data_IF_517919086343
#
_entry.id   IF_517919086343
#
_cell.length_a   1.000
_cell.length_b   1.000
_cell.length_c   1.000
_cell.angle_alpha   90.00
_cell.angle_beta   90.00
_cell.angle_gamma   90.00
#
_symmetry.space_group_name_H-M   'P 1'
#
loop_
_entity.id
_entity.type
_entity.pdbx_description
1 polymer ?
#
# COMPACT_ATOMS: atom_id res chain seq x y z
N UNK A 1 6.51 -17.88 -4.15
CA UNK A 1 6.90 -17.15 -3.43
C UNK A 1 7.07 -15.52 -3.44
N UNK A 2 6.54 -14.87 -3.23
CA UNK A 2 6.43 -13.39 -3.54
C UNK A 2 7.56 -12.45 -2.74
N UNK A 3 9.02 -12.82 -3.19
CA UNK A 3 9.07 -12.20 -2.69
C UNK A 3 10.39 -10.96 -3.33
N UNK A 4 10.25 -9.79 -2.37
CA UNK A 4 10.83 -8.48 -3.12
C UNK A 4 12.53 -8.78 -3.13
N UNK A 5 13.62 -8.76 -4.37
CA UNK A 5 14.33 -9.13 -4.92
C UNK A 5 15.19 -7.87 -4.69
N UNK A 6 16.07 -7.66 -3.33
CA UNK A 6 16.55 -6.31 -3.12
C UNK A 6 17.82 -6.12 -3.87
N UNK A 7 18.17 -6.93 -4.67
CA UNK A 7 19.46 -7.23 -5.55
C UNK A 7 19.26 -6.27 -6.64
N UNK A 8 18.21 -7.37 -7.34
CA UNK A 8 17.00 -6.67 -8.54
C UNK A 8 17.25 -5.24 -8.90
N UNK A 9 16.23 -4.70 -7.07
CA UNK A 9 15.74 -3.66 -7.14
C UNK A 9 17.08 -2.85 -7.23
N UNK A 10 18.49 -2.89 -6.61
CA UNK A 10 19.19 -2.02 -6.15
C UNK A 10 20.11 -1.94 -7.85
N UNK A 11 20.25 -2.70 -8.21
CA UNK A 11 20.85 -2.92 -9.15
C UNK A 11 19.89 -2.44 -10.70
N UNK A 12 19.09 -1.93 -10.77
CA UNK A 12 18.09 -1.45 -11.53
C UNK A 12 18.08 0.04 -11.56
N UNK A 13 18.32 0.61 -9.90
CA UNK A 13 18.04 1.50 -9.65
C UNK A 13 19.57 2.87 -9.39
N UNK A 14 20.67 1.17 -10.26
CA UNK A 14 21.96 1.84 -10.07
C UNK A 14 22.34 3.27 -11.01
N UNK A 15 21.65 3.21 -12.24
CA UNK A 15 21.71 4.17 -13.26
C UNK A 15 20.83 5.48 -12.67
N UNK A 16 19.84 5.09 -11.51
CA UNK A 16 19.17 6.54 -11.37
C UNK A 16 20.09 7.18 -10.02
N UNK A 17 20.61 6.52 -9.73
CA UNK A 17 21.28 6.48 -8.08
C UNK A 17 22.72 7.42 -8.91
N UNK A 18 23.20 7.25 -9.81
CA UNK A 18 24.19 8.02 -10.82
C UNK A 18 23.92 9.49 -11.28
N UNK A 19 22.93 9.59 -11.31
CA UNK A 19 21.82 10.88 -12.08
C UNK A 19 21.94 11.32 -10.35
N UNK A 20 21.30 10.56 -9.44
CA UNK A 20 20.41 11.56 -8.45
C UNK A 20 21.29 12.92 -7.73
N UNK A 21 22.35 13.24 -8.45
CA UNK A 21 22.53 14.97 -7.81
C UNK A 21 22.42 15.60 -8.93
N UNK A 22 22.33 15.18 -10.17
CA UNK A 22 22.15 15.97 -11.31
C UNK A 22 20.78 16.44 -11.21
N UNK A 23 19.73 15.18 -10.74
CA UNK A 23 18.17 15.39 -11.11
C UNK A 23 17.76 15.83 -9.67
N UNK A 24 18.09 15.68 -8.50
CA UNK A 24 18.07 16.80 -7.27
C UNK A 24 18.51 18.65 -7.66
N UNK A 25 19.89 18.67 -8.05
CA UNK A 25 20.16 20.23 -8.99
C UNK A 25 19.50 20.76 -9.61
N UNK A 26 18.65 19.76 -10.77
CA UNK A 26 17.24 20.44 -11.53
C UNK A 26 16.07 20.89 -11.27
N UNK A 27 16.13 19.61 -10.14
CA UNK A 27 14.55 20.00 -9.11
C UNK A 27 14.89 21.28 -8.27
N UNK A 28 15.55 21.52 -7.56
CA UNK A 28 16.01 22.46 -6.52
C UNK A 28 15.49 23.85 -7.62
N UNK A 29 15.96 23.94 -8.77
CA UNK A 29 16.31 25.28 -9.95
C UNK A 29 15.02 25.42 -10.05
N UNK A 30 14.12 24.31 -10.41
CA UNK A 30 12.72 24.39 -10.93
C UNK A 30 11.96 24.59 -9.35
N UNK A 31 12.67 24.26 -8.16
CA UNK A 31 11.53 24.94 -6.84
C UNK A 31 11.65 26.24 -6.89
N UNK A 32 13.16 26.73 -6.84
CA UNK A 32 13.35 27.61 -6.48
C UNK A 32 12.70 29.32 -7.65
N UNK A 33 12.46 28.83 -9.36
CA UNK A 33 12.02 29.40 -10.23
C UNK A 33 10.20 28.76 -9.67
N UNK A 34 9.66 27.83 -9.30
CA UNK A 34 8.37 28.03 -8.92
C UNK A 34 8.04 28.77 -7.62
N UNK A 35 9.14 29.01 -6.68
CA UNK A 35 8.82 29.86 -5.56
C UNK A 35 7.50 29.47 -4.76
N UNK A 36 6.95 28.01 -4.06
CA UNK A 36 5.98 27.94 -3.76
C UNK A 36 6.17 28.21 -2.10
N UNK A 37 5.09 28.38 -1.66
CA UNK A 37 5.19 28.33 -0.10
C UNK A 37 5.72 27.07 1.03
N UNK A 38 4.73 26.14 0.29
CA UNK A 38 5.11 24.71 0.87
C UNK A 38 4.81 23.38 -0.38
N UNK A 39 6.21 22.87 0.35
CA UNK A 39 5.90 21.42 -0.82
C UNK A 39 5.11 20.06 -0.08
N UNK A 40 4.30 19.73 -0.73
CA UNK A 40 3.53 18.56 -0.07
C UNK A 40 4.23 17.03 -0.50
N UNK A 41 4.55 16.11 -0.42
CA UNK A 41 5.40 15.16 -0.61
C UNK A 41 4.51 13.62 -0.21
N UNK A 42 4.54 12.64 -0.95
CA UNK A 42 4.13 11.30 -1.04
C UNK A 42 5.10 10.11 -0.86
N UNK A 43 5.67 9.98 -0.33
CA UNK A 43 6.87 9.14 -0.11
C UNK A 43 7.55 8.93 -1.17
N UNK A 44 8.43 9.72 -1.44
CA UNK A 44 9.32 10.43 -2.42
C UNK A 44 10.60 10.91 -2.17
N UNK A 45 11.66 10.52 -2.42
CA UNK A 45 13.53 11.05 -2.49
C UNK A 45 13.86 12.43 -2.56
N UNK A 46 13.17 13.19 -3.79
CA UNK A 46 14.03 14.12 -4.14
C UNK A 46 13.55 15.47 -3.70
N UNK A 47 12.37 15.54 -4.09
CA UNK A 47 11.47 16.77 -3.56
C UNK A 47 11.58 17.08 -2.34
N UNK A 48 12.12 16.42 -0.92
CA UNK A 48 11.90 17.35 0.29
C UNK A 48 13.02 17.68 0.24
N UNK A 49 14.16 16.85 -0.25
CA UNK A 49 15.79 17.11 -0.43
C UNK A 49 16.22 18.67 -0.65
N UNK A 50 15.29 18.67 -1.90
CA UNK A 50 15.45 20.07 -2.79
C UNK A 50 15.00 21.23 -2.03
N UNK A 51 13.80 20.79 -1.40
CA UNK A 51 13.18 21.89 -0.34
C UNK A 51 14.06 22.28 0.69
N UNK A 52 14.54 20.97 1.02
CA UNK A 52 15.63 21.35 2.29
C UNK A 52 16.82 22.13 2.24
N UNK A 53 17.20 22.37 0.54
CA UNK A 53 17.94 22.79 0.36
C UNK A 53 17.78 24.73 -0.16
N UNK A 54 16.12 24.65 0.16
CA UNK A 54 15.90 25.82 -0.89
C UNK A 54 14.76 26.73 0.97
N UNK A 55 15.20 25.83 2.09
CA UNK A 55 14.53 26.36 3.40
C UNK A 55 13.44 26.26 2.98
N UNK A 56 12.85 25.59 2.48
CA UNK A 56 11.24 25.51 2.33
C UNK A 56 10.60 24.44 2.99
N UNK A 57 9.20 24.86 3.69
CA UNK A 57 8.75 24.03 4.71
C UNK A 57 8.50 22.82 3.85
N UNK A 58 8.26 21.69 4.33
CA UNK A 58 7.70 20.14 3.85
C UNK A 58 6.60 19.76 4.60
N UNK A 59 5.48 18.76 3.77
CA UNK A 59 4.46 18.34 4.46
C UNK A 59 4.70 16.54 3.98
N UNK A 60 4.98 15.78 4.57
CA UNK A 60 5.19 14.31 4.41
C UNK A 60 3.56 13.97 4.40
N UNK A 61 2.98 13.42 3.47
CA UNK A 61 1.65 13.07 3.60
C UNK A 61 1.73 11.30 2.83
N UNK A 62 1.88 10.62 3.64
CA UNK A 62 1.68 8.87 3.43
C UNK A 62 1.34 7.99 4.32
N UNK A 63 1.48 6.90 4.27
CA UNK A 63 1.36 5.93 4.97
C UNK A 63 2.41 5.11 5.44
N UNK A 64 3.27 5.13 4.71
CA UNK A 64 4.69 4.31 4.63
C UNK A 64 5.31 4.01 6.32
N UNK A 65 5.19 5.41 6.47
CA UNK A 65 5.67 6.15 7.78
C UNK A 65 5.22 5.80 8.61
N UNK A 66 4.16 5.11 8.87
CA UNK A 66 3.61 4.54 10.13
C UNK A 66 4.72 3.73 10.75
N UNK A 67 5.83 2.81 10.01
CA UNK A 67 6.59 1.72 10.27
C UNK A 67 7.77 2.82 10.67
N UNK A 68 8.19 3.60 11.04
CA UNK A 68 9.00 4.64 11.67
C UNK A 68 8.18 5.45 12.77
N UNK A 69 6.99 6.28 12.25
CA UNK A 69 6.72 7.02 13.19
C UNK A 69 5.89 6.52 14.60
N UNK A 70 5.42 5.42 14.27
CA UNK A 70 4.30 4.72 15.18
C UNK A 70 5.12 3.29 16.10
N UNK A 71 4.44 3.22 17.19
CA UNK A 71 5.38 2.00 17.86
C UNK A 71 4.02 1.18 18.23
N UNK A 72 4.82 0.32 17.78
CA UNK A 72 3.84 -1.34 17.60
C UNK A 72 4.83 -2.40 18.09
N UNK A 73 3.86 -3.75 18.67
CA UNK A 73 4.87 -4.97 18.95
C UNK A 73 4.52 -5.74 18.45
N UNK A 74 5.40 -6.60 17.59
CA UNK A 74 5.91 -7.51 16.64
C UNK A 74 6.16 -9.18 17.24
N UNK A 75 5.42 -9.79 16.88
CA UNK A 75 6.22 -11.02 16.67
C UNK A 75 7.61 -11.15 16.53
N UNK A 76 8.60 -11.73 17.03
CA UNK A 76 10.41 -11.88 17.04
C UNK A 76 10.49 -12.24 15.36
N UNK A 77 9.87 -13.42 14.51
CA UNK A 77 9.98 -13.41 13.30
C UNK A 77 9.66 -12.55 12.08
N UNK A 78 9.32 -10.93 12.47
CA UNK A 78 9.01 -10.02 11.78
C UNK A 78 10.26 -8.95 12.09
N UNK A 79 11.25 -9.02 13.24
CA UNK A 79 11.76 -7.85 13.48
C UNK A 79 13.20 -7.79 12.58
N UNK A 80 13.16 -8.48 11.47
CA UNK A 80 14.31 -8.30 10.64
C UNK A 80 13.88 -6.93 9.34
N UNK A 81 12.42 -7.89 9.16
CA UNK A 81 11.80 -6.65 8.06
C UNK A 81 11.35 -5.39 8.81
N UNK A 82 11.17 -5.91 9.67
CA UNK A 82 10.84 -4.41 10.35
C UNK A 82 12.10 -3.34 10.31
N UNK A 83 12.97 -3.78 11.17
CA UNK A 83 14.53 -3.05 10.60
C UNK A 83 15.02 -2.39 8.88
N UNK A 84 14.85 -3.81 8.65
CA UNK A 84 15.17 -3.47 6.87
C UNK A 84 14.47 -2.18 6.46
N UNK A 85 12.99 -2.34 6.82
CA UNK A 85 11.83 -1.22 6.55
C UNK A 85 12.16 -0.23 6.77
N UNK A 86 12.96 -0.08 8.46
CA UNK A 86 12.98 1.60 8.64
C UNK A 86 13.97 1.85 8.15
N UNK A 87 15.35 1.39 8.48
CA UNK A 87 16.72 1.53 7.28
C UNK A 87 15.79 2.40 5.87
N UNK A 88 15.21 1.56 5.46
CA UNK A 88 14.96 2.07 3.69
C UNK A 88 13.82 3.36 3.82
N UNK A 89 12.95 3.74 4.90
CA UNK A 89 12.23 4.59 4.52
C UNK A 89 12.96 5.97 5.16
N UNK A 90 14.24 5.39 6.35
CA UNK A 90 14.75 6.73 6.53
C UNK A 90 15.87 7.32 5.61
N UNK A 91 16.08 6.41 4.57
CA UNK A 91 16.85 6.87 3.08
C UNK A 91 16.02 7.70 2.04
N UNK A 92 14.93 7.01 2.58
CA UNK A 92 14.17 7.89 1.21
C UNK A 92 13.59 8.82 1.74
N UNK A 93 13.21 9.20 3.03
CA UNK A 93 12.58 10.51 3.73
C UNK A 93 13.74 11.00 4.66
N UNK A 94 13.95 11.86 4.28
CA UNK A 94 15.42 13.35 4.98
C UNK A 94 14.42 13.29 6.31
N UNK A 95 14.88 13.19 7.34
CA UNK A 95 14.67 14.46 8.89
C UNK A 95 14.47 15.24 8.88
N UNK A 96 14.45 16.07 8.17
CA UNK A 96 13.71 17.65 8.62
C UNK A 96 13.36 18.15 6.88
N UNK A 97 12.98 19.06 8.09
CA UNK A 97 11.94 19.77 9.31
C UNK A 97 10.11 19.23 8.47
N UNK A 98 10.24 17.90 8.64
CA UNK A 98 9.00 17.39 7.90
C UNK A 98 7.45 17.51 9.27
N UNK A 99 6.26 17.94 8.72
CA UNK A 99 5.38 17.72 9.54
C UNK A 99 5.06 16.72 8.62
N UNK A 100 4.79 15.40 9.71
CA UNK A 100 3.96 14.52 8.65
C UNK A 100 2.75 14.00 9.32
N UNK A 101 1.79 14.05 8.20
CA UNK A 101 0.67 13.49 7.99
C UNK A 101 0.51 12.13 7.58
N UNK A 102 0.17 11.24 8.54
CA UNK A 102 0.58 10.11 8.53
C UNK A 102 -1.25 9.27 8.32
N UNK A 103 -1.76 8.78 7.36
CA UNK A 103 -2.85 8.38 6.90
C UNK A 103 -3.25 6.71 7.76
N UNK A 104 -3.42 6.64 7.93
CA UNK A 104 -4.13 5.12 8.79
C UNK A 104 -5.44 4.61 8.88
N UNK A 105 -5.89 3.47 8.86
CA UNK A 105 -6.97 2.97 9.15
C UNK A 105 -6.65 2.07 11.03
N UNK A 106 -5.84 2.24 11.46
CA UNK A 106 -5.55 1.78 12.97
C UNK A 106 -4.77 3.20 13.39
N UNK A 107 -4.88 3.35 14.41
CA UNK A 107 -4.28 4.43 14.95
C UNK A 107 -3.04 4.25 16.65
N UNK A 108 -2.06 4.02 16.22
CA UNK A 108 -0.98 3.30 17.01
C UNK A 108 -0.50 4.45 17.92
N UNK A 109 0.38 4.32 18.64
CA UNK A 109 0.36 5.30 19.86
C UNK A 109 1.90 6.50 19.09
N UNK A 110 1.94 7.76 18.56
CA UNK A 110 3.20 8.03 17.65
C UNK A 110 4.44 7.71 18.65
N UNK A 111 5.40 7.99 18.07
CA UNK A 111 6.83 8.24 18.69
C UNK A 111 6.67 9.51 18.68
N UNK A 112 6.38 10.75 17.67
CA UNK A 112 6.78 11.89 18.08
C UNK A 112 5.66 13.01 17.37
N UNK A 113 4.88 13.02 18.58
CA UNK A 113 3.12 13.17 18.30
C UNK A 113 3.42 15.12 18.12
N UNK A 114 4.53 15.52 18.58
CA UNK A 114 5.01 17.00 17.83
C UNK A 114 5.42 17.35 16.83
N UNK A 115 5.48 16.42 16.03
CA UNK A 115 5.83 16.90 14.49
C UNK A 115 4.66 15.67 13.28
N UNK A 116 4.16 14.99 13.79
CA UNK A 116 3.31 13.60 13.56
C UNK A 116 1.83 13.86 13.81
N UNK A 117 0.86 13.75 12.88
CA UNK A 117 -0.54 13.96 13.18
C UNK A 117 -1.53 12.55 12.33
N UNK A 118 -2.05 11.88 13.11
CA UNK A 118 -2.26 11.07 12.25
C UNK A 118 -3.59 10.79 11.92
N UNK A 119 -4.38 10.50 10.56
CA UNK A 119 -5.59 10.79 10.38
C UNK A 119 -6.40 9.76 9.54
N UNK A 120 -7.37 9.73 9.49
CA UNK A 120 -7.81 8.76 8.47
C UNK A 120 -7.69 8.44 7.44
N UNK A 121 -7.66 7.30 6.49
CA UNK A 121 -7.49 7.16 5.09
C UNK A 121 -8.10 7.94 4.36
N UNK A 122 -7.92 8.93 3.32
CA UNK A 122 -8.56 9.46 2.43
C UNK A 122 -9.03 8.43 1.25
N UNK A 123 -10.22 9.00 1.66
CA UNK A 123 -11.50 7.58 0.59
C UNK A 123 -11.40 8.60 -1.16
N UNK A 124 -11.25 7.82 -1.98
CA UNK A 124 -11.46 8.37 -3.38
C UNK A 124 -12.78 9.15 -3.45
N UNK A 125 -13.69 10.16 -3.66
CA UNK A 125 -14.41 10.41 -4.36
C UNK A 125 -15.73 9.52 -5.16
N UNK A 126 -14.94 8.42 -6.00
CA UNK A 126 -16.08 7.28 -7.09
C UNK A 126 -16.16 6.42 -5.79
N UNK A 127 -15.29 6.10 -4.82
CA UNK A 127 -15.75 5.05 -3.80
C UNK A 127 -16.59 5.94 -2.94
N UNK A 128 -16.71 6.51 -2.35
CA UNK A 128 -17.74 7.48 -1.88
C UNK A 128 -18.73 7.96 -1.77
N UNK A 129 -19.17 7.86 -3.60
CA UNK A 129 -20.11 7.70 -4.27
C UNK A 129 -20.87 6.50 -4.07
N UNK A 130 -20.61 5.21 -3.83
CA UNK A 130 -20.68 3.94 -3.98
C UNK A 130 -21.66 3.80 -2.80
N UNK A 131 -22.88 3.02 -3.39
CA UNK A 131 -23.95 2.49 -2.61
C UNK A 131 -23.28 1.12 -2.31
N UNK A 132 -22.62 0.74 -1.36
CA UNK A 132 -22.26 -0.63 -0.76
C UNK A 132 -23.76 -1.80 -0.80
N UNK A 133 -23.04 -2.88 -1.32
CA UNK A 133 -24.51 -4.00 -0.98
C UNK A 133 -23.68 -5.43 -0.59
N UNK A 134 -24.57 -6.72 -0.23
CA UNK A 134 -24.12 -7.69 -0.11
C UNK A 134 -24.50 -8.65 -1.27
N UNK A 135 -23.18 -8.57 -2.06
CA UNK A 135 -23.40 -9.79 -3.20
C UNK A 135 -23.31 -11.17 -3.30
N UNK A 136 -23.18 -11.86 -3.80
CA UNK A 136 -22.68 -13.29 -3.26
C UNK A 136 -21.27 -13.99 -3.74
N UNK A 137 -20.76 -12.67 -4.59
CA UNK A 137 -18.66 -13.18 -4.65
C UNK A 137 -18.13 -12.58 -3.90
N UNK A 138 -17.17 -13.09 -3.74
CA UNK A 138 -15.68 -12.62 -3.21
C UNK A 138 -14.66 -11.89 -4.48
N UNK A 139 -14.69 -10.53 -3.89
CA UNK A 139 -13.73 -10.14 -4.93
C UNK A 139 -12.27 -10.45 -4.47
N UNK A 140 -10.99 -10.64 -5.60
CA UNK A 140 -10.01 -11.02 -5.20
C UNK A 140 -9.19 -9.98 -6.20
N UNK A 141 -8.15 -9.49 -5.37
CA UNK A 141 -7.29 -8.38 -6.16
C UNK A 141 -5.45 -8.68 -5.45
N UNK A 142 -4.88 -9.38 -6.45
CA UNK A 142 -3.15 -9.13 -6.23
C UNK A 142 -2.28 -7.94 -6.83
N UNK A 143 -1.93 -7.02 -5.89
CA UNK A 143 -1.33 -5.98 -6.31
C UNK A 143 0.25 -6.65 -7.58
N UNK A 144 0.91 -8.00 -7.34
CA UNK A 144 1.66 -8.44 -7.60
C UNK A 144 0.91 -10.26 -8.03
N UNK A 145 1.28 -10.16 -9.41
CA UNK A 145 0.53 -11.33 -9.81
C UNK A 145 1.33 -12.63 -10.01
N UNK A 146 2.87 -12.48 -9.92
CA UNK A 146 4.00 -13.20 -9.95
C UNK A 146 3.59 -14.11 -8.71
N UNK A 147 3.67 -15.28 -8.32
CA UNK A 147 3.31 -15.88 -7.61
C UNK A 147 2.05 -16.54 -6.61
N UNK A 148 1.08 -16.52 -7.36
CA UNK A 148 -0.17 -16.78 -7.16
C UNK A 148 -1.07 -17.23 -8.41
N UNK A 149 -0.02 -18.31 -9.51
CA UNK A 149 -0.71 -18.39 -10.41
C UNK A 149 -1.48 -20.48 -10.07
N UNK A 150 -1.22 -20.65 -8.88
CA UNK A 150 -2.08 -21.65 -8.09
C UNK A 150 -3.31 -21.24 -7.46
N UNK A 151 -3.37 -19.62 -7.63
CA UNK A 151 -4.80 -19.74 -6.79
C UNK A 151 -5.97 -19.91 -7.72
N UNK A 152 -5.86 -19.59 -8.66
CA UNK A 152 -7.27 -20.01 -9.04
C UNK A 152 -7.69 -21.33 -9.19
N UNK A 153 -6.84 -22.45 -8.29
CA UNK A 153 -7.05 -23.78 -8.18
C UNK A 153 -7.45 -24.21 -7.16
N UNK A 154 -7.14 -23.06 -6.13
CA UNK A 154 -7.25 -23.39 -4.74
C UNK A 154 -8.71 -22.53 -4.81
N UNK A 155 -8.88 -21.61 -5.36
CA UNK A 155 -10.13 -20.81 -4.99
C UNK A 155 -11.48 -21.62 -5.88
N UNK A 156 -10.91 -22.38 -6.96
CA UNK A 156 -11.96 -23.26 -7.73
C UNK A 156 -12.58 -24.37 -7.02
N UNK A 157 -11.76 -24.98 -5.93
CA UNK A 157 -12.59 -25.77 -4.57
C UNK A 157 -13.29 -25.12 -3.62
N UNK A 158 -13.25 -24.01 -3.10
CA UNK A 158 -14.49 -23.39 -2.69
C UNK A 158 -15.45 -22.94 -2.95
N UNK A 159 -17.16 -23.48 -2.19
CA UNK A 159 -17.80 -23.52 -2.76
C UNK A 159 -18.44 -21.83 -2.14
N UNK A 160 -17.88 -20.95 -3.35
CA UNK A 160 -18.07 -19.35 -3.35
C UNK A 160 -18.05 -19.08 -4.69
N UNK A 161 -18.51 -18.17 -5.09
CA UNK A 161 -18.17 -17.22 -6.54
C UNK A 161 -17.03 -16.28 -6.07
N UNK A 162 -15.76 -16.44 -7.26
CA UNK A 162 -15.09 -15.11 -7.19
C UNK A 162 -14.84 -14.35 -8.72
N UNK A 163 -14.48 -13.56 -8.24
CA UNK A 163 -14.48 -12.19 -9.62
C UNK A 163 -12.94 -11.59 -9.30
N UNK A 164 -11.73 -12.19 -9.86
CA UNK A 164 -10.64 -12.24 -9.95
C UNK A 164 -9.76 -10.92 -10.77
N UNK A 165 -9.28 -9.63 -10.22
CA UNK A 165 -8.70 -8.67 -11.22
C UNK A 165 -7.20 -9.13 -10.82
N UNK A 166 -6.46 -8.89 -11.97
CA UNK A 166 -4.85 -8.79 -11.55
C UNK A 166 -4.49 -10.10 -11.13
N UNK A 167 -4.91 -11.31 -11.24
CA UNK A 167 -4.76 -12.53 -11.74
C UNK A 167 -4.76 -13.71 -12.79
N UNK A 168 -3.78 -14.04 -12.88
CA UNK A 168 -3.13 -14.69 -13.94
C UNK A 168 -4.59 -15.93 -14.47
N UNK A 169 -4.78 -15.52 -15.90
CA UNK A 169 -5.88 -16.47 -16.13
C UNK A 169 -5.11 -17.75 -17.20
N UNK A 170 -5.65 -18.74 -16.23
CA UNK A 170 -4.85 -20.33 -17.46
C UNK A 170 -5.49 -20.41 -18.07
N UNK A 171 -4.28 -21.31 -19.29
CA UNK A 171 -5.25 -21.39 -20.38
C UNK A 171 -6.58 -22.38 -20.36
N UNK A 172 -6.63 -23.08 -19.66
CA UNK A 172 -7.87 -23.91 -19.11
C UNK A 172 -8.90 -23.56 -18.06
N UNK A 173 -9.41 -22.08 -18.01
CA UNK A 173 -9.75 -21.42 -16.89
C UNK A 173 -11.14 -21.72 -17.47
N UNK A 174 -11.52 -21.85 -18.43
CA UNK A 174 -13.16 -22.33 -17.92
C UNK A 174 -13.51 -23.28 -17.83
N UNK A 175 -12.63 -24.58 -17.42
CA UNK A 175 -13.09 -25.28 -16.63
C UNK A 175 -13.37 -25.01 -14.76
N UNK A 176 -13.12 -23.82 -14.36
CA UNK A 176 -13.68 -23.34 -13.54
C UNK A 176 -15.21 -22.28 -13.06
N UNK A 177 -15.77 -23.19 -13.03
CA UNK A 177 -17.44 -22.52 -13.22
C UNK A 177 -17.64 -21.17 -12.08
N UNK A 178 -16.87 -21.03 -11.08
CA UNK A 178 -17.04 -20.28 -10.09
C UNK A 178 -16.14 -19.38 -10.01
N UNK A 179 -15.39 -19.46 -11.23
CA UNK A 179 -14.31 -18.26 -11.27
C UNK A 179 -14.52 -17.51 -12.39
N UNK A 180 -14.31 -15.70 -12.11
CA UNK A 180 -15.04 -14.94 -13.06
C UNK A 180 -13.51 -14.22 -13.19
N UNK A 181 -12.67 -14.28 -14.30
CA UNK A 181 -11.36 -13.22 -14.41
C UNK A 181 -11.97 -11.90 -15.60
N UNK A 182 -11.48 -10.54 -14.88
CA UNK A 182 -11.74 -9.50 -15.87
C UNK A 182 -10.55 -8.86 -15.90
N UNK A 183 -10.87 -8.71 -16.95
CA UNK A 183 -9.74 -7.20 -17.47
C UNK A 183 -9.78 -5.49 -16.34
N UNK A 184 -8.15 -5.28 -16.49
CA UNK A 184 -7.88 -4.02 -15.19
C UNK A 184 -9.08 -3.35 -15.86
N UNK A 185 -9.79 -2.77 -15.26
CA UNK A 185 -11.40 -1.61 -15.10
C UNK A 185 -11.30 -1.19 -14.02
N UNK A 186 -11.41 0.52 -13.89
CA UNK A 186 -11.49 1.03 -12.74
C UNK A 186 -12.75 1.34 -12.29
N UNK A 187 -14.12 1.62 -13.74
CA UNK A 187 -15.76 1.56 -12.96
C UNK A 187 -15.89 -0.20 -12.59
N UNK A 188 -15.63 -1.16 -13.17
CA UNK A 188 -15.61 -2.54 -13.18
C UNK A 188 -15.15 -3.02 -11.81
N UNK A 189 -13.62 -2.20 -11.64
CA UNK A 189 -13.91 -3.37 -9.68
C UNK A 189 -14.25 -2.24 -8.92
N UNK A 190 -14.45 -1.53 -9.01
CA UNK A 190 -15.41 -0.44 -8.03
C UNK A 190 -17.06 -0.56 -7.91
N UNK A 191 -17.31 -1.27 -9.03
CA UNK A 191 -18.77 -1.94 -9.01
C UNK A 191 -18.82 -3.23 -8.09
N UNK A 192 -17.76 -3.97 -8.38
CA UNK A 192 -17.57 -5.26 -8.04
C UNK A 192 -17.07 -4.89 -6.65
N UNK A 193 -16.60 -4.24 -5.92
CA UNK A 193 -15.71 -3.99 -4.98
C UNK A 193 -17.45 -3.54 -3.74
N UNK A 194 -18.12 -2.75 -4.45
CA UNK A 194 -19.48 -2.26 -4.23
C UNK A 194 -20.43 -3.40 -3.95
N UNK A 195 -20.17 -4.68 -4.95
CA UNK A 195 -21.35 -5.35 -4.59
C UNK A 195 -20.66 -6.97 -3.81
N UNK A 196 -19.29 -6.93 -3.58
CA UNK A 196 -18.32 -8.17 -2.56
C UNK A 196 -19.41 -8.66 -1.96
N UNK A 197 -19.37 -9.76 -1.22
CA UNK A 197 -19.43 -10.14 0.29
C UNK A 197 -18.31 -9.88 0.89
N UNK A 198 -17.50 -10.03 0.68
CA UNK A 198 -15.96 -10.38 1.04
C UNK A 198 -14.92 -9.67 0.32
N UNK A 199 -13.90 -9.27 0.29
CA UNK A 199 -12.30 -9.18 -0.55
C UNK A 199 -11.09 -9.70 0.17
N UNK A 200 -10.68 -10.74 -0.88
CA UNK A 200 -9.03 -10.96 -0.97
C UNK A 200 -8.45 -10.53 -1.23
N UNK A 201 -7.64 -9.95 -0.88
CA UNK A 201 -6.24 -8.81 -1.57
C UNK A 201 -4.57 -9.07 -0.82
N UNK A 202 -3.93 -8.50 -1.38
CA UNK A 202 -3.01 -8.18 -0.25
C UNK A 202 -3.29 -7.05 -0.09
N UNK A 203 -2.47 -6.89 1.23
CA UNK A 203 -2.30 -5.80 2.43
C UNK A 203 -2.15 -4.56 2.30
N UNK A 204 -1.91 -4.22 0.92
CA UNK A 204 -1.89 -3.01 0.63
C UNK A 204 -3.21 -2.06 1.23
N UNK A 205 -2.23 -0.91 1.45
CA UNK A 205 -3.24 0.14 2.35
C UNK A 205 -4.77 0.96 2.19
N UNK A 206 -4.13 1.23 0.45
CA UNK A 206 -5.59 1.63 -0.16
C UNK A 206 -6.56 1.18 -0.57
N UNK A 207 -6.71 -0.55 -0.71
CA UNK A 207 -7.43 -0.70 -1.14
C UNK A 207 -8.24 -1.61 0.15
N UNK A 208 -7.46 -1.80 0.93
CA UNK A 208 -7.80 -2.34 2.43
C UNK A 208 -8.93 -0.88 3.00
N UNK A 209 -8.26 0.42 2.67
CA UNK A 209 -9.12 1.44 3.60
C UNK A 209 -10.59 1.17 2.76
N UNK A 210 -10.38 1.81 1.50
CA UNK A 210 -11.79 2.01 0.45
C UNK A 210 -12.68 0.30 0.86
N UNK A 211 -12.09 -1.19 0.94
CA UNK A 211 -12.69 -2.06 1.25
C UNK A 211 -13.67 -1.98 2.90
N UNK A 212 -12.57 -1.05 3.83
CA UNK A 212 -13.53 -1.15 5.17
C UNK A 212 -14.32 -0.07 4.87
N UNK A 213 -14.00 1.23 4.33
CA UNK A 213 -15.03 2.14 4.19
C UNK A 213 -16.48 1.64 3.78
N UNK A 214 -16.54 1.04 2.57
CA UNK A 214 -17.21 0.09 2.30
C UNK A 214 -18.22 -0.92 3.24
N UNK A 215 -17.49 -0.97 4.19
CA UNK A 215 -17.78 -2.20 5.01
C UNK A 215 -17.98 -3.48 4.54
N UNK A 216 -16.84 -3.95 3.76
CA UNK A 216 -16.91 -4.91 3.45
C UNK A 216 -15.53 -6.08 4.39
N UNK A 217 -15.84 -7.32 4.55
CA UNK A 217 -14.85 -8.25 5.24
C UNK A 217 -13.68 -8.44 4.36
N UNK A 218 -12.63 -8.32 5.15
CA UNK A 218 -11.21 -8.65 4.46
C UNK A 218 -10.73 -9.59 5.12
N UNK A 219 -10.21 -10.94 3.59
CA UNK A 219 -9.08 -11.58 4.17
C UNK A 219 -7.78 -11.19 3.50
N UNK A 220 -6.68 -11.03 4.28
CA UNK A 220 -5.49 -10.43 3.28
C UNK A 220 -4.55 -11.10 3.52
N UNK A 221 -3.54 -11.37 2.63
CA UNK A 221 -1.90 -11.88 2.21
C UNK A 221 -1.10 -10.95 1.45
N UNK A 222 -0.10 -10.64 2.83
CA UNK A 222 1.02 -9.77 2.82
C UNK A 222 2.15 -10.05 1.74
N UNK A 223 2.63 -9.72 0.69
CA UNK A 223 3.67 -9.66 0.50
C UNK A 223 4.54 -9.93 1.03
N UNK A 224 5.68 -10.76 0.87
CA UNK A 224 6.57 -11.31 1.50
C UNK A 224 8.10 -10.19 1.03
N UNK A 225 8.28 -9.67 2.44
CA UNK A 225 9.60 -8.70 2.00
C UNK A 225 8.79 -7.21 2.08
N UNK A 226 7.59 -6.53 1.92
CA UNK A 226 6.94 -4.97 2.01
C UNK A 226 6.64 -5.44 3.53
N UNK A 227 7.05 -5.06 4.57
CA UNK A 227 6.75 -4.80 6.40
C UNK A 227 5.64 -4.31 6.15
N UNK A 228 5.61 -3.23 5.67
CA UNK A 228 4.14 -1.79 5.83
C UNK A 228 2.80 -2.84 5.11
N UNK A 229 2.76 -4.23 4.50
CA UNK A 229 1.60 -4.87 4.11
C UNK A 229 1.72 -5.66 5.53
N UNK A 230 2.77 -6.05 6.16
CA UNK A 230 2.63 -7.06 7.70
C UNK A 230 2.21 -6.35 8.17
N UNK A 231 2.61 -4.84 8.74
CA UNK A 231 2.14 -4.44 10.15
C UNK A 231 -0.05 -3.80 9.19
N UNK A 232 -0.13 -3.65 8.76
CA UNK A 232 -0.99 -3.36 8.08
C UNK A 232 -2.15 -4.68 8.58
N UNK A 233 -1.80 -5.99 7.46
CA UNK A 233 -1.92 -7.21 7.96
C UNK A 233 -2.24 -7.65 9.38
N UNK A 234 -1.39 -7.16 10.31
CA UNK A 234 -1.25 -7.34 11.64
C UNK A 234 -2.28 -6.62 12.56
N UNK A 235 -2.28 -5.58 12.18
CA UNK A 235 -3.53 -4.65 12.56
C UNK A 235 -4.93 -4.64 12.47
N UNK A 236 -5.36 -5.24 11.22
CA UNK A 236 -6.35 -5.57 10.39
C UNK A 236 -7.13 -6.58 11.40
N UNK A 237 -6.52 -8.07 12.36
CA UNK A 237 -6.73 -8.90 12.54
C UNK A 237 -6.90 -8.03 14.69
N UNK A 238 -5.76 -7.38 14.61
CA UNK A 238 -5.73 -6.72 16.09
C UNK A 238 -7.22 -5.88 16.45
N UNK A 239 -7.54 -5.41 15.22
CA UNK A 239 -8.27 -4.45 15.27
C UNK A 239 -9.64 -5.21 15.03
N UNK A 240 -9.56 -6.18 14.90
CA UNK A 240 -10.67 -6.88 14.68
C UNK A 240 -12.04 -6.57 13.38
N UNK A 241 -11.22 -6.34 11.86
CA UNK A 241 -11.69 -5.38 11.29
C UNK A 241 -11.32 -6.43 9.50
N UNK A 242 -10.99 -7.66 10.15
CA UNK A 242 -10.53 -8.73 8.97
C UNK A 242 -10.16 -10.33 9.46
N UNK A 243 -8.97 -10.64 8.76
CA UNK A 243 -8.14 -12.13 8.89
C UNK A 243 -7.08 -11.67 8.02
N UNK A 244 -6.25 -12.10 8.57
CA UNK A 244 -5.10 -12.26 7.55
C UNK A 244 -4.32 -13.26 7.72
N UNK A 245 -3.53 -14.02 6.76
CA UNK A 245 -3.18 -15.04 6.38
C UNK A 245 -1.31 -15.11 5.94
N UNK A 246 -0.49 -15.45 6.57
CA UNK A 246 1.31 -15.09 6.70
C UNK A 246 2.20 -16.16 5.78
#
# INVERSE_FOLDING_TARGET
>A
GNRMRLLATLRANLPVMRRLRLLLDELTEKLADFRPHLVITDFEALTPRAAARLGLPVLSFNHQQVVTETRYRLPLRYWKDALLAHLAIQLIVPRRPLHVLLTSFYFPPLRHPERVTLIPPIIRDEVQALTPTTGSHVLVYFNQPEGVDHLPEVLARLPASFVLYNVPRPPDAEKYTNLTFKAPSIEGFLEDLARCRAVLCTAGFTLMSEALYLGKPLLVVPNRGIFEQTLNALFLEREGLGMAVF
#
